data_IF_213807998930
#
_entry.id   IF_213807998930
#
_cell.length_a   1.000
_cell.length_b   1.000
_cell.length_c   1.000
_cell.angle_alpha   90.00
_cell.angle_beta   90.00
_cell.angle_gamma   90.00
#
_symmetry.space_group_name_H-M   'P 1'
#
loop_
_entity.id
_entity.type
_entity.pdbx_description
1 polymer ?
#
# COMPACT_ATOMS: atom_id res chain seq x y z
N UNK A 1 -10.09 -3.86 24.63
CA UNK A 1 -9.29 -3.50 23.62
C UNK A 1 -9.26 -4.40 22.23
N UNK A 2 -9.79 -4.07 21.18
CA UNK A 2 -10.10 -5.00 20.20
C UNK A 2 -9.17 -6.12 19.94
N UNK A 3 -9.72 -7.36 19.71
CA UNK A 3 -9.48 -8.81 19.75
C UNK A 3 -8.39 -8.98 18.34
N UNK A 4 -8.62 -8.04 16.93
CA UNK A 4 -7.83 -8.35 16.03
C UNK A 4 -6.34 -7.65 15.99
N UNK A 5 -6.33 -6.66 16.99
CA UNK A 5 -5.26 -5.70 17.67
C UNK A 5 -4.62 -6.66 18.42
N UNK A 6 -4.78 -7.22 19.22
CA UNK A 6 -4.30 -8.38 20.25
C UNK A 6 -3.96 -9.03 19.68
N UNK A 7 -4.09 -9.86 18.75
CA UNK A 7 -3.89 -11.28 17.72
C UNK A 7 -2.78 -10.76 16.70
N UNK A 8 -2.80 -9.87 16.34
CA UNK A 8 -1.85 -8.93 14.97
C UNK A 8 -0.69 -8.63 15.69
N UNK A 9 -0.79 -7.97 17.17
CA UNK A 9 0.29 -7.76 18.05
C UNK A 9 1.07 -9.31 18.70
N UNK A 10 0.51 -9.77 19.42
CA UNK A 10 0.84 -11.45 19.54
C UNK A 10 1.70 -11.94 18.15
N UNK A 11 1.21 -12.37 16.99
CA UNK A 11 1.62 -12.39 16.10
C UNK A 11 2.80 -12.16 15.68
N UNK A 12 2.88 -10.53 15.60
CA UNK A 12 3.82 -9.49 15.17
C UNK A 12 5.52 -9.97 16.44
N UNK A 13 5.06 -10.24 17.83
CA UNK A 13 6.00 -9.99 18.62
C UNK A 13 6.51 -11.59 18.54
N UNK A 14 5.51 -12.98 17.89
CA UNK A 14 6.19 -13.72 17.86
C UNK A 14 7.04 -13.93 16.81
N UNK A 15 7.13 -13.18 15.84
CA UNK A 15 7.82 -13.34 14.67
C UNK A 15 9.02 -12.74 14.63
N UNK A 16 9.00 -11.18 15.70
CA UNK A 16 10.10 -10.14 15.81
C UNK A 16 11.66 -10.83 16.39
N UNK A 17 11.12 -12.14 16.92
CA UNK A 17 12.04 -12.44 17.33
C UNK A 17 13.33 -13.38 16.75
N UNK A 18 12.61 -13.68 15.59
CA UNK A 18 13.44 -13.80 14.28
C UNK A 18 14.37 -13.25 13.86
N UNK A 19 14.79 -12.13 14.72
CA UNK A 19 15.92 -11.23 14.10
C UNK A 19 17.32 -11.83 14.32
N UNK A 20 17.38 -12.85 14.16
CA UNK A 20 19.13 -13.47 13.66
C UNK A 20 18.70 -14.02 12.63
N UNK A 21 17.89 -13.43 11.30
CA UNK A 21 18.09 -13.98 9.99
C UNK A 21 18.97 -13.12 9.24
N UNK A 22 20.34 -12.39 10.03
CA UNK A 22 21.52 -12.41 9.30
C UNK A 22 21.93 -13.43 8.26
N UNK A 23 21.49 -13.78 7.30
CA UNK A 23 22.22 -15.36 7.09
C UNK A 23 23.93 -15.03 6.89
N UNK A 24 24.20 -16.34 8.10
CA UNK A 24 25.41 -16.46 8.42
C UNK A 24 25.96 -16.97 7.36
N UNK A 25 26.93 -16.37 6.33
CA UNK A 25 27.46 -16.67 5.05
C UNK A 25 28.78 -17.57 5.28
N UNK A 26 28.16 -18.61 5.14
CA UNK A 26 29.07 -19.80 5.42
C UNK A 26 28.18 -21.26 5.76
N UNK A 27 27.31 -21.76 5.86
CA UNK A 27 26.76 -22.63 6.46
C UNK A 27 25.91 -23.19 5.14
N UNK A 28 26.74 -24.13 4.45
CA UNK A 28 25.91 -25.28 3.41
C UNK A 28 24.86 -26.32 4.46
N UNK A 29 23.85 -25.40 4.36
CA UNK A 29 22.11 -25.55 5.10
C UNK A 29 21.76 -26.52 3.78
N UNK A 30 21.19 -27.91 4.66
CA UNK A 30 20.57 -28.98 3.78
C UNK A 30 18.78 -28.12 3.28
N UNK A 31 18.31 -28.84 2.03
CA UNK A 31 17.31 -28.15 1.51
C UNK A 31 16.34 -27.81 2.58
N UNK A 32 16.18 -28.71 3.51
CA UNK A 32 15.19 -28.10 4.48
C UNK A 32 15.02 -27.45 5.51
N UNK A 33 16.83 -26.62 5.91
CA UNK A 33 17.44 -25.47 6.60
C UNK A 33 16.68 -24.12 5.72
N UNK A 34 16.75 -24.05 4.60
CA UNK A 34 16.48 -23.16 2.91
C UNK A 34 14.85 -22.60 3.44
N UNK A 35 13.95 -24.29 3.36
CA UNK A 35 12.88 -23.74 3.58
C UNK A 35 12.21 -23.47 4.81
N UNK A 36 12.43 -24.06 5.56
CA UNK A 36 12.49 -23.18 7.41
C UNK A 36 12.54 -22.31 7.19
N UNK A 37 13.66 -21.10 6.73
CA UNK A 37 13.86 -19.90 6.51
C UNK A 37 13.22 -19.24 6.39
N UNK A 38 12.81 -19.61 4.79
CA UNK A 38 12.45 -19.15 3.78
C UNK A 38 10.26 -18.60 4.61
N UNK A 39 9.96 -19.42 5.12
CA UNK A 39 9.25 -19.82 5.91
C UNK A 39 9.09 -18.87 7.25
N UNK A 40 9.56 -19.04 7.78
CA UNK A 40 10.34 -18.14 8.67
C UNK A 40 10.14 -16.46 8.56
N UNK A 41 10.67 -15.98 7.11
CA UNK A 41 10.94 -14.96 6.51
C UNK A 41 9.30 -14.26 5.82
N UNK A 42 9.02 -15.22 5.53
CA UNK A 42 7.30 -14.82 4.91
C UNK A 42 6.43 -14.59 6.33
N UNK A 43 6.76 -15.18 7.27
CA UNK A 43 5.84 -15.08 8.54
C UNK A 43 6.05 -13.71 9.18
N UNK A 44 7.88 -13.24 9.09
CA UNK A 44 8.27 -12.00 9.72
C UNK A 44 7.69 -10.96 8.49
N UNK A 45 7.37 -10.98 7.23
CA UNK A 45 6.99 -10.52 6.04
C UNK A 45 5.14 -10.00 6.16
N UNK A 46 4.62 -11.22 6.52
CA UNK A 46 3.18 -11.08 6.58
C UNK A 46 2.95 -10.47 8.13
N UNK A 47 3.46 -10.92 9.00
CA UNK A 47 3.10 -9.92 10.36
C UNK A 47 3.59 -8.39 10.35
N UNK A 48 4.56 -7.89 9.48
CA UNK A 48 5.10 -6.49 9.58
C UNK A 48 3.94 -6.08 8.74
N UNK A 49 3.69 -6.84 7.41
CA UNK A 49 2.76 -5.94 6.73
C UNK A 49 1.69 -5.53 7.26
N UNK A 50 0.92 -6.48 8.19
CA UNK A 50 -0.49 -6.33 8.95
C UNK A 50 -0.02 -5.28 10.08
N UNK A 51 1.18 -5.07 10.14
CA UNK A 51 1.05 -3.74 11.54
C UNK A 51 1.39 -2.56 10.43
N UNK A 52 1.86 -2.70 9.61
CA UNK A 52 2.38 -1.52 8.46
C UNK A 52 0.55 -1.05 8.20
N UNK A 53 -0.15 -2.15 7.63
CA UNK A 53 -1.62 -1.56 7.24
C UNK A 53 -2.19 -1.15 7.94
N UNK A 54 -2.30 -1.43 8.90
CA UNK A 54 -3.08 -1.07 10.21
C UNK A 54 -2.69 0.09 11.11
N UNK A 55 -1.38 0.16 10.62
CA UNK A 55 -0.58 1.43 11.73
C UNK A 55 -0.99 1.23 13.12
N UNK A 56 -1.21 0.07 13.53
CA UNK A 56 -1.81 -0.34 14.87
C UNK A 56 -1.00 -1.44 15.43
N UNK A 57 -0.59 -1.45 16.84
CA UNK A 57 -0.20 0.03 17.46
C UNK A 57 0.65 0.64 17.32
N UNK A 58 0.25 2.12 18.04
CA UNK A 58 1.40 2.90 17.08
C UNK A 58 2.70 2.86 17.12
N UNK A 59 3.08 2.48 18.39
CA UNK A 59 4.49 1.83 18.98
C UNK A 59 5.24 1.58 17.88
N UNK A 60 4.66 0.33 17.73
CA UNK A 60 4.95 -0.45 16.50
C UNK A 60 5.04 -0.31 15.43
N UNK A 61 4.05 0.61 14.54
CA UNK A 61 4.30 1.33 13.32
C UNK A 61 5.73 2.42 12.96
N UNK A 62 5.46 3.11 14.19
CA UNK A 62 6.82 3.72 14.68
C UNK A 62 8.18 3.07 14.77
N UNK A 63 7.88 1.64 14.34
CA UNK A 63 9.19 0.95 15.42
C UNK A 63 9.49 0.02 14.02
N UNK A 64 8.46 -0.34 12.69
CA UNK A 64 8.22 -1.43 11.97
C UNK A 64 9.73 -1.52 11.14
N UNK A 65 10.15 -0.01 10.46
CA UNK A 65 11.62 0.50 10.27
C UNK A 65 12.43 -0.32 10.39
N UNK A 66 12.82 -0.05 11.81
CA UNK A 66 13.80 -0.73 12.81
C UNK A 66 13.86 -2.32 12.19
N UNK A 67 12.44 -2.85 12.68
CA UNK A 67 12.48 -4.42 12.65
C UNK A 67 12.27 -4.70 11.19
N UNK A 68 12.39 -4.35 10.22
CA UNK A 68 12.33 -4.63 8.58
C UNK A 68 14.15 -4.04 8.17
N UNK A 69 14.41 -3.17 8.84
CA UNK A 69 16.01 -2.66 8.35
C UNK A 69 17.00 -4.18 8.05
N UNK A 70 17.55 -4.05 6.87
CA UNK A 70 18.92 -5.53 6.68
C UNK A 70 18.15 -7.16 6.53
N UNK A 71 17.05 -6.76 6.72
CA UNK A 71 16.05 -8.17 6.33
C UNK A 71 15.41 -8.11 5.06
N UNK A 72 16.05 -9.27 4.27
CA UNK A 72 15.64 -9.84 2.93
C UNK A 72 14.47 -9.65 2.34
N UNK A 73 14.48 -8.88 1.40
CA UNK A 73 12.76 -8.88 0.53
C UNK A 73 12.30 -10.08 0.45
N UNK A 74 10.93 -10.63 -0.10
CA UNK A 74 10.62 -11.36 -0.26
C UNK A 74 10.26 -12.13 -1.58
N UNK A 75 11.24 -13.17 -2.31
CA UNK A 75 11.58 -13.56 -3.56
C UNK A 75 9.75 -14.05 -4.32
N UNK A 76 10.14 -14.13 -5.53
CA UNK A 76 8.72 -14.72 -6.08
C UNK A 76 9.21 -16.04 -5.93
N UNK A 77 7.33 -16.73 -5.90
CA UNK A 77 7.32 -18.30 -5.93
C UNK A 77 8.41 -19.39 -6.94
N UNK A 78 9.08 -19.99 -6.40
CA UNK A 78 10.00 -20.52 -6.80
C UNK A 78 11.35 -20.74 -7.36
N UNK A 79 12.15 -19.44 -6.58
CA UNK A 79 13.13 -18.79 -7.05
C UNK A 79 14.00 -19.16 -5.88
N UNK A 80 13.81 -19.95 -5.08
CA UNK A 80 15.06 -20.31 -3.55
C UNK A 80 15.35 -22.15 -3.86
N UNK A 81 15.05 -22.46 -5.19
CA UNK A 81 15.40 -23.74 -5.47
C UNK A 81 17.11 -24.09 -5.61
N UNK A 82 18.02 -22.43 -5.36
CA UNK A 82 19.26 -22.61 -5.72
C UNK A 82 19.74 -21.66 -4.32
N UNK A 83 20.42 -22.14 -3.51
CA UNK A 83 21.31 -22.20 -2.71
C UNK A 83 22.27 -20.56 -2.86
N UNK A 84 22.25 -20.28 -3.93
CA UNK A 84 23.08 -19.01 -4.33
C UNK A 84 21.70 -17.36 -4.62
N UNK A 85 20.34 -18.06 -4.20
CA UNK A 85 19.49 -16.61 -4.20
C UNK A 85 19.30 -16.24 -2.85
N UNK A 86 20.04 -16.73 -1.90
CA UNK A 86 19.55 -15.85 -0.66
C UNK A 86 20.88 -14.83 -0.55
N UNK A 87 21.48 -15.10 -1.07
CA UNK A 87 22.79 -13.58 -0.84
C UNK A 87 22.70 -12.83 -1.65
N UNK A 88 21.26 -13.05 -2.93
CA UNK A 88 21.01 -11.99 -3.89
C UNK A 88 20.05 -10.99 -3.62
N UNK A 89 19.43 -11.23 -2.30
CA UNK A 89 18.44 -10.69 -1.71
C UNK A 89 18.41 -9.01 -1.90
N UNK A 90 17.89 -8.23 -2.08
CA UNK A 90 17.71 -6.81 -2.02
C UNK A 90 16.78 -6.67 -0.53
N UNK A 91 17.44 -5.92 -0.22
CA UNK A 91 16.86 -5.38 1.19
C UNK A 91 16.49 -3.73 1.47
N UNK A 92 15.62 -3.15 2.70
CA UNK A 92 15.88 -1.80 3.11
C UNK A 92 16.52 -1.34 4.11
N UNK A 93 17.45 -0.15 3.50
CA UNK A 93 18.11 -0.03 4.57
C UNK A 93 17.38 1.07 6.17
N UNK A 94 17.80 1.57 6.93
CA UNK A 94 16.99 2.58 7.95
C UNK A 94 16.05 3.48 7.13
N UNK A 95 16.71 4.01 6.30
CA UNK A 95 16.12 5.67 5.66
C UNK A 95 14.98 4.58 4.39
N UNK A 96 14.88 3.93 4.38
CA UNK A 96 13.82 3.22 3.22
C UNK A 96 14.41 3.08 1.95
N UNK A 97 15.82 3.28 1.78
CA UNK A 97 16.33 2.90 0.41
C UNK A 97 16.55 1.67 -0.04
N UNK A 98 15.84 1.01 -0.98
CA UNK A 98 16.05 -0.27 -1.67
C UNK A 98 17.56 -0.20 -1.97
N UNK A 99 18.49 -1.72 -1.40
CA UNK A 99 19.80 -2.08 -1.76
C UNK A 99 19.75 -3.67 -2.36
N UNK A 100 20.89 -3.26 -3.06
CA UNK A 100 21.11 -4.87 -3.95
C UNK A 100 22.59 -5.39 -2.73
N UNK A 101 22.01 -6.56 -2.10
CA UNK A 101 22.71 -7.20 -1.15
C UNK A 101 24.11 -7.29 -1.82
N UNK A 102 24.41 -7.58 -2.98
CA UNK A 102 25.43 -7.94 -3.56
C UNK A 102 25.50 -6.52 -4.75
N UNK A 103 26.97 -5.93 -4.28
CA UNK A 103 27.09 -4.77 -5.55
C UNK A 103 28.34 -5.95 -6.24
N UNK A 104 27.86 -6.93 -7.50
CA UNK A 104 28.20 -7.82 -8.24
C UNK A 104 29.01 -7.07 -8.72
N UNK A 105 30.51 -6.80 -9.19
CA UNK A 105 31.68 -6.04 -9.73
C UNK A 105 31.56 -6.55 -11.77
N UNK A 106 30.50 -6.86 -12.00
CA UNK A 106 29.97 -7.47 -13.09
C UNK A 106 28.41 -7.04 -13.98
N UNK A 107 28.58 -6.38 -14.38
CA UNK A 107 27.12 -6.01 -14.63
C UNK A 107 26.67 -6.14 -15.56
N UNK A 108 26.71 -7.39 -16.22
CA UNK A 108 26.33 -7.81 -17.70
C UNK A 108 25.00 -9.38 -17.52
N UNK A 109 24.78 -9.56 -15.75
CA UNK A 109 24.16 -11.34 -15.81
C UNK A 109 23.21 -10.99 -14.51
N UNK A 110 22.99 -10.04 -13.79
CA UNK A 110 22.01 -10.54 -12.63
C UNK A 110 20.75 -8.98 -12.82
N UNK A 111 19.85 -9.74 -13.77
CA UNK A 111 18.52 -9.34 -13.73
C UNK A 111 18.22 -10.23 -12.23
N UNK A 112 18.09 -9.46 -11.49
CA UNK A 112 17.48 -9.70 -9.77
C UNK A 112 15.80 -9.65 -10.23
N UNK A 113 15.14 -11.03 -9.86
CA UNK A 113 13.63 -11.65 -10.57
C UNK A 113 12.78 -10.35 -9.63
N UNK A 114 12.09 -10.02 -10.24
CA UNK A 114 11.04 -9.33 -9.34
C UNK A 114 9.86 -9.71 -9.23
N UNK A 115 10.05 -9.14 -7.62
CA UNK A 115 8.87 -9.89 -6.77
C UNK A 115 7.96 -8.84 -6.40
N UNK A 116 6.45 -9.57 -6.57
CA UNK A 116 5.59 -8.83 -6.97
C UNK A 116 5.48 -8.28 -4.98
N UNK A 117 5.57 -9.34 -4.09
CA UNK A 117 5.52 -9.26 -2.76
C UNK A 117 6.86 -8.47 -2.28
N UNK A 118 8.34 -8.25 -3.10
CA UNK A 118 8.74 -7.04 -2.56
C UNK A 118 8.53 -6.13 -2.80
N UNK A 119 7.70 -5.49 -4.01
CA UNK A 119 7.43 -4.42 -4.32
C UNK A 119 6.55 -3.93 -3.30
N UNK A 120 5.60 -4.99 -2.97
CA UNK A 120 4.58 -4.59 -2.07
C UNK A 120 5.12 -3.98 -0.49
N UNK A 121 5.98 -4.93 -0.12
CA UNK A 121 6.40 -5.01 0.93
C UNK A 121 7.20 -3.43 1.20
N UNK A 122 7.91 -3.00 0.09
CA UNK A 122 8.17 -1.54 0.03
C UNK A 122 7.31 -0.35 0.14
N UNK A 123 6.51 -0.80 -0.96
CA UNK A 123 5.28 0.83 -0.72
C UNK A 123 4.35 0.93 0.71
N UNK A 124 4.06 -0.63 1.05
CA UNK A 124 3.60 -0.62 2.45
C UNK A 124 3.32 0.01 3.90
N UNK A 125 5.16 -0.22 4.15
CA UNK A 125 6.32 0.72 4.50
C UNK A 125 6.17 2.35 4.30
N UNK A 126 5.78 2.94 3.15
CA UNK A 126 5.62 3.72 2.71
C UNK A 126 4.30 4.38 3.29
N UNK A 127 3.44 3.51 2.91
CA UNK A 127 1.89 3.85 3.29
C UNK A 127 1.57 3.91 4.68
N UNK A 128 2.14 3.06 5.65
CA UNK A 128 2.26 2.70 7.24
C UNK A 128 3.22 4.33 7.77
N UNK A 129 4.10 5.17 7.09
CA UNK A 129 4.20 6.65 7.50
C UNK A 129 3.35 7.60 7.08
N UNK A 130 2.74 7.17 6.36
CA UNK A 130 1.86 7.86 5.95
C UNK A 130 0.35 8.19 6.50
N UNK A 131 -0.22 6.48 7.16
CA UNK A 131 -0.63 7.19 8.31
C UNK A 131 -0.09 7.77 9.53
N UNK A 132 0.87 7.23 9.54
CA UNK A 132 1.50 7.82 11.32
C UNK A 132 1.31 9.98 10.70
N UNK A 133 1.63 10.05 9.79
CA UNK A 133 1.74 11.67 9.30
C UNK A 133 -0.09 11.88 9.59
N UNK A 134 -1.10 10.93 8.91
CA UNK A 134 -2.42 11.62 8.51
C UNK A 134 -2.82 11.40 10.57
N UNK A 135 -2.13 11.15 11.50
CA UNK A 135 -3.29 10.70 12.77
C UNK A 135 -2.02 11.64 13.60
N UNK A 136 -0.67 12.71 13.10
CA UNK A 136 -0.16 13.08 14.05
C UNK A 136 -1.00 15.12 13.80
N UNK A 137 -1.93 15.53 14.53
CA UNK A 137 -2.34 16.61 14.76
C UNK A 137 -1.77 17.82 14.59
N UNK A 138 -1.02 17.97 13.38
CA UNK A 138 0.05 19.04 13.52
C UNK A 138 -0.65 20.59 12.61
N UNK A 139 -0.44 21.87 13.43
CA UNK A 139 -1.58 23.05 12.89
C UNK A 139 -0.87 23.31 11.68
N UNK A 140 0.10 22.90 11.07
CA UNK A 140 0.55 22.85 9.78
C UNK A 140 0.93 21.79 8.91
N UNK A 141 1.25 21.24 7.43
CA UNK A 141 1.16 20.29 7.36
C UNK A 141 3.02 20.56 6.86
N UNK A 142 3.79 19.29 7.37
CA UNK A 142 5.22 19.18 7.17
C UNK A 142 5.19 18.81 5.64
N UNK A 143 5.17 20.05 5.19
CA UNK A 143 5.66 19.68 3.30
C UNK A 143 6.70 18.98 3.12
N UNK A 144 7.83 19.48 3.38
CA UNK A 144 9.01 18.59 3.61
C UNK A 144 8.71 16.96 3.46
N UNK A 145 8.28 16.64 4.74
CA UNK A 145 7.94 15.05 5.07
C UNK A 145 6.47 14.43 4.24
N UNK A 146 6.26 15.33 3.75
CA UNK A 146 4.89 14.97 2.53
C UNK A 146 5.59 14.90 0.81
N UNK A 147 6.39 15.97 0.95
CA UNK A 147 6.78 15.47 -0.50
C UNK A 147 7.81 14.49 -0.37
N UNK A 148 8.57 14.46 0.31
CA UNK A 148 9.71 13.22 0.63
C UNK A 148 8.83 11.72 0.40
N UNK A 149 7.91 11.28 1.07
CA UNK A 149 7.23 9.93 0.79
C UNK A 149 5.90 10.22 -0.23
N UNK A 150 6.11 11.37 -0.49
CA UNK A 150 5.32 11.00 -2.51
C UNK A 150 6.63 10.44 -3.16
N UNK A 151 7.43 11.34 -3.16
CA UNK A 151 8.74 11.31 -4.08
C UNK A 151 9.41 9.80 -3.52
N UNK A 152 9.03 9.28 -2.65
CA UNK A 152 9.64 7.67 -1.98
C UNK A 152 8.73 6.50 -2.95
N UNK A 153 7.80 6.98 -2.42
CA UNK A 153 6.85 6.39 -3.57
C UNK A 153 6.92 6.03 -4.78
N UNK A 154 6.56 7.25 -5.63
CA UNK A 154 7.07 7.47 -7.28
C UNK A 154 8.28 6.70 -7.29
N UNK A 155 9.83 6.86 -6.44
CA UNK A 155 10.52 6.59 -7.07
C UNK A 155 10.67 4.60 -7.00
N UNK A 156 9.84 3.89 -6.19
CA UNK A 156 9.24 2.51 -6.35
C UNK A 156 8.68 2.18 -7.24
N UNK A 157 7.73 3.36 -7.50
CA UNK A 157 6.62 2.65 -8.70
C UNK A 157 7.62 2.98 -9.81
N UNK A 158 8.32 3.76 -10.56
CA UNK A 158 8.62 3.79 -11.49
C UNK A 158 9.94 2.91 -11.67
N UNK A 159 10.54 1.95 -10.56
CA UNK A 159 11.37 1.24 -10.56
C UNK A 159 11.17 0.40 -11.99
N UNK A 160 12.22 -0.31 -12.59
CA UNK A 160 12.26 -1.16 -13.70
C UNK A 160 11.87 -2.63 -13.44
N UNK A 161 11.77 -3.24 -11.99
CA UNK A 161 11.51 -3.52 -10.91
C UNK A 161 9.69 -4.05 -11.14
N UNK A 162 9.27 -2.61 -10.94
CA UNK A 162 7.95 -2.54 -10.89
C UNK A 162 6.81 -3.42 -12.03
N UNK A 163 6.00 -4.32 -11.47
CA UNK A 163 5.41 -5.46 -12.24
C UNK A 163 4.56 -4.75 -13.17
N UNK A 164 4.44 -4.55 -14.73
CA UNK A 164 3.92 -3.48 -15.40
C UNK A 164 1.97 -4.31 -14.93
N UNK A 165 1.09 -3.15 -14.95
CA UNK A 165 -0.47 -3.07 -15.70
C UNK A 165 -0.66 -3.48 -16.74
N UNK A 166 -1.15 -4.99 -17.06
CA UNK A 166 -1.70 -5.31 -18.46
C UNK A 166 -3.18 -5.25 -18.62
N UNK A 167 -3.78 -4.64 -19.57
CA UNK A 167 -5.19 -4.65 -19.91
C UNK A 167 -5.53 -5.66 -21.00
N UNK A 168 -4.88 -6.70 -21.04
CA UNK A 168 -5.33 -7.61 -22.12
C UNK A 168 -6.34 -8.96 -22.06
N UNK A 169 -6.94 -9.03 -22.83
CA UNK A 169 -7.53 -10.74 -22.61
C UNK A 169 -7.54 -11.67 -22.32
N UNK A 170 -5.56 -11.73 -23.18
CA UNK A 170 -4.64 -13.00 -23.39
C UNK A 170 -4.54 -13.50 -21.47
N UNK A 171 -5.44 -14.44 -21.43
CA UNK A 171 -4.88 -15.02 -20.19
C UNK A 171 -5.06 -13.92 -18.82
N UNK A 172 -5.95 -13.80 -18.23
CA UNK A 172 -6.18 -13.12 -17.18
C UNK A 172 -4.75 -13.77 -16.06
N UNK A 173 -3.44 -12.80 -15.82
CA UNK A 173 -2.17 -13.45 -14.65
C UNK A 173 -2.59 -13.87 -13.66
N UNK A 174 -2.13 -14.95 -13.41
CA UNK A 174 -2.51 -15.71 -11.76
C UNK A 174 -1.99 -15.14 -10.87
N UNK A 175 -1.32 -13.57 -10.92
CA UNK A 175 -1.07 -13.19 -10.11
C UNK A 175 -2.23 -11.43 -10.11
N UNK A 176 -2.91 -11.64 -10.95
CA UNK A 176 -3.60 -9.99 -11.36
C UNK A 176 -4.16 -9.25 -10.43
N UNK A 177 -4.84 -9.91 -9.50
CA UNK A 177 -5.32 -9.70 -7.77
C UNK A 177 -4.12 -8.96 -6.94
N UNK A 178 -3.15 -9.39 -7.03
CA UNK A 178 -1.82 -8.87 -6.66
C UNK A 178 -1.51 -7.87 -7.56
N UNK A 179 -1.07 -7.80 -8.12
CA UNK A 179 -0.64 -6.83 -9.34
C UNK A 179 -1.76 -5.50 -9.42
N UNK A 180 -2.84 -5.68 -8.97
CA UNK A 180 -3.94 -4.79 -8.89
C UNK A 180 -3.62 -4.20 -7.49
N UNK A 181 -3.75 -4.84 -6.55
CA UNK A 181 -3.53 -4.83 -5.33
C UNK A 181 -1.84 -4.02 -5.07
N UNK A 182 -1.24 -3.87 -5.84
CA UNK A 182 0.32 -3.19 -5.64
C UNK A 182 -0.18 -1.49 -6.60
N UNK A 183 -0.19 -1.67 -7.48
CA UNK A 183 -0.49 -0.18 -7.80
C UNK A 183 -1.65 0.44 -7.07
N UNK A 184 -2.83 -0.26 -6.79
CA UNK A 184 -3.75 0.41 -5.79
C UNK A 184 -3.27 0.99 -4.89
N UNK A 185 -2.41 0.62 -4.22
CA UNK A 185 -1.51 0.64 -2.88
C UNK A 185 -0.57 2.05 -3.04
N UNK A 186 0.08 2.46 -4.33
CA UNK A 186 0.78 3.15 -4.85
C UNK A 186 -0.17 4.44 -4.89
N UNK A 187 -1.24 4.45 -5.84
CA UNK A 187 -2.10 5.16 -6.00
C UNK A 187 -2.98 5.89 -4.55
N UNK A 188 -3.44 4.94 -3.53
CA UNK A 188 -3.36 4.76 -2.71
C UNK A 188 -2.18 6.07 -1.46
N UNK A 189 -1.67 5.74 -1.76
CA UNK A 189 0.02 6.59 -0.87
C UNK A 189 0.20 7.84 -1.83
N UNK A 190 -0.16 8.25 -2.95
CA UNK A 190 -0.55 9.44 -3.59
C UNK A 190 -1.57 10.12 -3.39
N UNK A 191 -3.13 9.50 -3.28
CA UNK A 191 -3.90 10.10 -2.94
C UNK A 191 -3.85 10.53 -1.58
N UNK A 192 -3.46 10.03 -0.34
CA UNK A 192 -3.86 10.09 0.54
C UNK A 192 -2.35 11.12 1.35
N UNK A 193 -1.51 10.83 1.10
CA UNK A 193 0.00 11.92 1.40
C UNK A 193 -0.11 13.56 0.94
N UNK A 194 -0.89 13.62 0.20
CA UNK A 194 -1.06 15.10 -0.35
C UNK A 194 -2.45 15.25 -0.12
N UNK A 195 -3.13 15.04 0.32
CA UNK A 195 -4.67 15.23 0.89
C UNK A 195 -4.24 16.83 2.24
N UNK A 196 -3.35 16.44 3.09
CA UNK A 196 -3.25 17.81 3.79
C UNK A 196 -2.58 18.96 3.36
N UNK A 197 -2.49 19.17 2.06
CA UNK A 197 -1.76 20.10 1.32
C UNK A 197 -3.08 21.22 0.23
N UNK A 198 -3.99 20.38 0.88
CA UNK A 198 -5.22 20.29 -0.24
C UNK A 198 -6.49 20.80 0.45
N UNK A 199 -7.22 21.90 0.58
CA UNK A 199 -7.89 22.64 1.74
C UNK A 199 -9.16 21.71 1.10
N UNK A 200 -9.65 21.86 0.24
CA UNK A 200 -10.83 20.19 0.05
C UNK A 200 -10.99 19.64 0.54
N UNK A 201 -9.56 18.70 0.64
CA UNK A 201 -9.82 17.64 1.12
C UNK A 201 -9.32 17.49 2.54
N UNK A 202 -8.40 18.41 3.10
CA UNK A 202 -7.87 18.21 4.33
C UNK A 202 -8.87 18.92 5.58
N UNK A 203 -9.75 19.62 4.97
CA UNK A 203 -11.32 20.64 6.05
C UNK A 203 -10.64 21.84 6.30
N UNK A 204 -9.47 22.37 6.28
CA UNK A 204 -8.84 23.73 6.87
C UNK A 204 -9.11 24.84 5.69
N UNK A 205 -9.41 25.50 6.44
CA UNK A 205 -9.81 26.84 5.59
C UNK A 205 -8.86 27.37 5.30
N UNK A 206 -8.47 27.43 3.84
CA UNK A 206 -7.53 28.60 3.20
C UNK A 206 -6.58 29.54 4.07
N UNK A 207 -5.48 29.67 4.20
CA UNK A 207 -5.34 30.96 4.75
C UNK A 207 -5.22 32.18 4.03
N UNK A 208 -5.38 33.03 4.20
CA UNK A 208 -4.94 34.06 3.11
C UNK A 208 -3.09 34.07 2.84
N UNK A 209 -2.82 33.88 1.94
CA UNK A 209 -1.74 34.11 1.07
C UNK A 209 -1.37 32.39 0.87
N UNK A 210 -2.03 32.01 1.12
CA UNK A 210 -1.40 30.22 0.78
C UNK A 210 -1.52 30.46 -0.51
N UNK A 211 -0.66 29.57 -1.28
CA UNK A 211 -0.10 29.71 -2.66
C UNK A 211 -1.21 28.63 -3.58
N UNK A 212 -1.82 29.55 -3.88
CA UNK A 212 -3.32 28.71 -4.25
C UNK A 212 -3.00 28.26 -5.56
N UNK A 213 -2.13 28.00 -6.31
CA UNK A 213 -1.27 27.60 -7.36
C UNK A 213 -0.44 25.82 -6.98
N UNK A 214 0.07 25.72 -6.00
CA UNK A 214 0.53 24.97 -5.30
C UNK A 214 -0.74 24.11 -4.53
N UNK A 215 -1.66 24.50 -4.09
CA UNK A 215 -2.93 23.57 -3.76
C UNK A 215 -3.63 23.18 -5.05
N UNK A 216 -4.06 23.35 -6.13
CA UNK A 216 -4.40 23.71 -7.39
C UNK A 216 -3.90 22.57 -7.52
N UNK A 217 -2.13 22.46 -7.99
CA UNK A 217 -1.58 21.43 -8.78
C UNK A 217 -1.31 20.57 -7.70
N UNK A 218 -1.44 20.26 -6.87
CA UNK A 218 -1.57 19.14 -5.53
C UNK A 218 -3.18 18.61 -5.99
N UNK A 219 -3.78 19.17 -5.86
CA UNK A 219 -5.33 19.06 -6.10
C UNK A 219 -5.27 18.07 -7.58
N UNK A 220 -5.07 18.59 -8.94
CA UNK A 220 -4.86 17.62 -9.67
C UNK A 220 -3.83 16.52 -9.94
N UNK A 221 -2.95 16.72 -9.34
CA UNK A 221 -2.13 15.40 -9.21
C UNK A 221 -3.06 14.10 -8.49
N UNK A 222 -3.67 14.47 -6.88
CA UNK A 222 -4.40 13.98 -6.12
C UNK A 222 -6.20 12.78 -6.77
N UNK A 223 -6.31 14.45 -8.28
CA UNK A 223 -7.38 13.96 -8.97
C UNK A 223 -6.65 12.65 -10.02
N UNK A 224 -5.99 13.12 -10.35
CA UNK A 224 -5.33 12.25 -11.63
C UNK A 224 -5.12 10.52 -10.98
N UNK A 225 -4.44 10.33 -9.36
CA UNK A 225 -4.40 9.36 -9.12
C UNK A 225 -5.27 8.82 -8.80
N UNK A 226 -6.48 9.07 -8.31
CA UNK A 226 -8.27 8.78 -8.22
C UNK A 226 -7.88 8.20 -9.36
N UNK A 227 -8.45 8.79 -10.72
CA UNK A 227 -8.94 8.43 -11.90
C UNK A 227 -7.94 7.00 -12.44
N UNK A 228 -6.97 7.37 -12.41
CA UNK A 228 -6.16 6.07 -12.59
C UNK A 228 -6.28 4.73 -11.76
N UNK A 229 -6.68 4.77 -10.21
CA UNK A 229 -7.01 3.68 -9.44
C UNK A 229 -8.39 3.49 -10.40
N UNK A 230 -9.47 4.12 -10.11
CA UNK A 230 -10.61 3.87 -11.02
C UNK A 230 -10.71 3.03 -12.01
N UNK A 231 -9.87 3.48 -13.09
CA UNK A 231 -9.37 3.05 -14.36
C UNK A 231 -9.01 1.53 -14.35
N UNK A 232 -7.97 1.30 -13.09
CA UNK A 232 -7.54 0.05 -12.64
C UNK A 232 -8.78 -0.84 -12.24
N UNK A 233 -9.39 -0.30 -11.47
CA UNK A 233 -10.79 -1.12 -11.35
C UNK A 233 -11.68 -1.27 -11.83
N UNK A 234 -12.12 -0.67 -13.22
CA UNK A 234 -12.47 -0.93 -14.13
C UNK A 234 -12.31 -1.80 -15.20
N UNK A 235 -10.99 -1.69 -15.18
CA UNK A 235 -10.01 -2.96 -16.19
C UNK A 235 -10.61 -3.97 -15.80
N UNK A 236 -10.40 -4.06 -14.02
CA UNK A 236 -9.95 -5.52 -13.61
C UNK A 236 -11.89 -6.26 -13.53
N UNK A 237 -12.18 -5.18 -13.70
CA UNK A 237 -14.25 -5.86 -13.48
C UNK A 237 -14.42 -6.48 -15.02
N UNK A 238 -13.86 -5.82 -16.16
CA UNK A 238 -14.52 -5.80 -17.56
C UNK A 238 -13.85 -6.85 -18.01
N UNK A 239 -12.71 -7.55 -17.14
CA UNK A 239 -11.98 -8.52 -17.56
C UNK A 239 -12.17 -9.61 -16.33
N UNK A 240 -13.39 -9.51 -16.39
CA UNK A 240 -13.86 -10.40 -15.22
C UNK A 240 -13.15 -10.89 -13.93
N UNK A 241 -12.32 -10.15 -13.02
CA UNK A 241 -11.45 -10.56 -12.03
C UNK A 241 -12.05 -10.65 -11.11
N UNK A 242 -11.75 -11.67 -10.28
CA UNK A 242 -12.27 -12.68 -9.35
C UNK A 242 -12.58 -11.16 -7.86
N UNK A 243 -13.09 -10.49 -7.44
CA UNK A 243 -13.60 -9.88 -6.75
C UNK A 243 -12.99 -10.17 -5.14
N UNK A 244 -13.30 -11.28 -4.65
CA UNK A 244 -12.70 -11.89 -3.91
C UNK A 244 -11.63 -12.36 -3.24
N UNK A 245 -10.41 -12.09 -4.58
CA UNK A 245 -9.37 -12.21 -4.05
C UNK A 245 -8.91 -10.71 -4.04
N UNK A 246 -9.34 -9.92 -3.77
CA UNK A 246 -8.75 -8.68 -3.74
C UNK A 246 -8.35 -8.09 -2.14
N UNK A 247 -7.00 -7.64 -1.89
CA UNK A 247 -6.47 -6.87 -0.66
C UNK A 247 -7.90 -6.31 0.12
N UNK A 248 -8.16 -5.88 1.63
CA UNK A 248 -8.82 -4.60 2.31
C UNK A 248 -8.15 -3.24 1.42
N UNK A 249 -6.77 -3.44 1.19
CA UNK A 249 -6.39 -2.18 0.93
C UNK A 249 -7.01 -1.51 -0.76
N UNK A 250 -7.22 -2.73 -1.42
CA UNK A 250 -7.81 -2.25 -2.51
C UNK A 250 -8.97 -1.47 -2.23
N UNK A 251 -9.98 -2.22 -1.50
CA UNK A 251 -11.01 -1.64 -0.76
C UNK A 251 -10.74 -0.25 -0.72
N UNK A 252 -10.06 -0.15 0.53
CA UNK A 252 -9.64 1.00 1.48
C UNK A 252 -9.04 2.36 0.20
N UNK A 253 -8.11 1.89 -0.77
CA UNK A 253 -8.01 3.01 -2.40
C UNK A 253 -9.21 3.14 -2.76
N UNK A 254 -10.14 2.42 -3.35
CA UNK A 254 -11.49 2.20 -3.86
C UNK A 254 -12.48 3.49 -3.18
N UNK A 255 -12.86 3.01 -1.61
CA UNK A 255 -13.04 3.95 -1.12
C UNK A 255 -12.25 6.21 -0.99
N UNK A 256 -11.35 5.82 -0.49
CA UNK A 256 -10.79 7.27 -0.74
C UNK A 256 -10.82 7.93 -2.21
N UNK A 257 -10.84 7.34 -3.29
CA UNK A 257 -11.01 7.99 -4.52
C UNK A 257 -12.34 7.69 -5.29
N UNK A 258 -13.19 6.86 -4.21
CA UNK A 258 -14.73 7.76 -5.02
C UNK A 258 -15.05 8.68 -3.63
N UNK A 259 -14.52 9.00 -2.09
CA UNK A 259 -15.03 9.70 -1.59
C UNK A 259 -13.84 11.46 -2.45
N UNK A 260 -12.97 11.26 -2.94
CA UNK A 260 -12.39 12.46 -4.19
C UNK A 260 -13.36 12.60 -5.35
N UNK A 261 -13.59 11.29 -5.81
CA UNK A 261 -15.06 11.78 -7.22
C UNK A 261 -15.84 12.74 -6.40
N UNK A 262 -16.82 12.19 -5.43
CA UNK A 262 -18.09 12.94 -4.77
C UNK A 262 -17.48 13.98 -4.65
N UNK A 263 -16.15 14.44 -3.97
CA UNK A 263 -16.05 15.86 -3.48
C UNK A 263 -15.27 16.80 -4.59
N UNK A 264 -15.19 16.36 -5.71
CA UNK A 264 -14.85 17.28 -6.92
C UNK A 264 -16.32 17.10 -7.57
N UNK A 265 -17.05 16.47 -7.72
CA UNK A 265 -18.60 16.54 -8.18
C UNK A 265 -19.25 17.48 -7.24
N UNK A 266 -19.48 17.68 -6.06
CA UNK A 266 -19.99 18.39 -5.59
C UNK A 266 -19.37 20.08 -5.48
N UNK A 267 -18.09 20.02 -5.75
CA UNK A 267 -17.29 21.36 -5.90
C UNK A 267 -17.46 22.00 -6.93
N UNK A 268 -17.77 20.99 -8.02
CA UNK A 268 -18.04 21.08 -9.51
C UNK A 268 -19.22 22.01 -9.42
N UNK A 269 -20.49 21.16 -8.73
CA UNK A 269 -22.04 21.35 -8.87
C UNK A 269 -22.19 22.86 -8.65
N UNK A 270 -21.43 23.14 -6.99
CA UNK A 270 -21.49 24.32 -6.43
C UNK A 270 -20.72 25.82 -7.76
N UNK A 271 -19.89 25.41 -8.65
CA UNK A 271 -19.35 26.23 -9.08
C UNK A 271 -20.21 26.46 -10.82
N UNK A 272 -20.66 25.28 -11.06
CA UNK A 272 -21.35 24.99 -12.27
C UNK A 272 -22.76 25.95 -12.90
N UNK A 273 -22.98 27.14 -11.74
CA UNK A 273 -24.22 28.01 -12.65
C UNK A 273 -24.04 28.41 -13.94
N UNK A 274 -22.59 28.17 -14.46
CA UNK A 274 -22.58 29.02 -15.71
C UNK A 274 -21.72 28.45 -16.56
N UNK A 275 -21.54 26.97 -17.14
CA UNK A 275 -20.77 26.59 -18.21
C UNK A 275 -21.27 24.81 -18.32
N UNK A 276 -21.78 24.59 -19.33
CA UNK A 276 -22.89 23.52 -19.46
C UNK A 276 -22.06 22.07 -20.67
N UNK A 277 -21.32 22.26 -21.75
CA UNK A 277 -20.96 21.26 -22.22
C UNK A 277 -19.67 20.28 -22.33
N UNK A 278 -18.72 20.95 -21.64
CA UNK A 278 -17.17 19.78 -21.73
C UNK A 278 -17.43 18.96 -20.65
N UNK A 279 -18.45 19.30 -19.44
CA UNK A 279 -17.75 18.48 -18.05
C UNK A 279 -19.16 17.81 -18.09
N UNK A 280 -19.76 17.31 -19.03
CA UNK A 280 -21.33 16.47 -18.90
C UNK A 280 -20.37 14.96 -19.26
N UNK A 281 -19.66 14.84 -19.75
CA UNK A 281 -18.61 14.01 -20.24
C UNK A 281 -17.99 13.32 -19.35
N UNK A 282 -17.05 14.17 -18.35
CA UNK A 282 -16.18 14.63 -17.02
C UNK A 282 -16.89 13.85 -16.38
N UNK A 283 -18.34 14.25 -15.89
CA UNK A 283 -19.08 13.91 -15.14
C UNK A 283 -19.15 12.81 -14.93
N UNK A 284 -20.23 12.04 -16.55
CA UNK A 284 -20.29 10.56 -16.65
C UNK A 284 -19.48 9.63 -16.40
N UNK A 285 -18.01 9.94 -16.77
CA UNK A 285 -16.73 9.62 -16.71
C UNK A 285 -16.88 8.97 -15.04
N UNK A 286 -16.53 10.17 -14.24
CA UNK A 286 -16.65 9.89 -12.71
C UNK A 286 -17.89 8.70 -12.02
N UNK A 287 -18.85 9.42 -12.36
CA UNK A 287 -20.11 8.32 -12.17
C UNK A 287 -20.01 7.31 -12.40
N UNK A 288 -19.17 6.51 -13.63
CA UNK A 288 -19.03 5.34 -13.94
C UNK A 288 -17.64 4.66 -13.02
N UNK A 289 -17.04 5.51 -13.17
CA UNK A 289 -16.07 5.23 -12.04
C UNK A 289 -16.11 4.78 -10.41
N UNK A 290 -17.33 5.72 -9.99
CA UNK A 290 -18.34 5.70 -8.43
C UNK A 290 -18.95 4.53 -8.54
N UNK A 291 -19.46 3.99 -9.54
CA UNK A 291 -20.52 2.72 -9.80
C UNK A 291 -19.15 1.68 -9.34
N UNK A 292 -18.16 1.89 -10.21
CA UNK A 292 -17.68 0.13 -10.28
C UNK A 292 -16.89 0.44 -8.76
N UNK A 293 -16.50 1.25 -8.13
CA UNK A 293 -15.62 1.55 -6.78
C UNK A 293 -16.90 0.80 -5.99
N UNK A 294 -18.37 1.59 -5.96
CA UNK A 294 -18.90 1.05 -4.46
C UNK A 294 -19.17 -0.41 -5.05
N UNK A 295 -19.81 -0.78 -6.41
CA UNK A 295 -19.83 -2.65 -6.57
C UNK A 295 -18.73 -3.37 -6.02
N UNK A 296 -17.71 -3.14 -6.42
CA UNK A 296 -16.44 -3.73 -4.89
C UNK A 296 -16.43 -4.24 -4.10
N UNK A 297 -16.97 -2.46 -3.54
CA UNK A 297 -16.57 -2.12 -2.10
C UNK A 297 -18.17 -3.17 -1.35
N UNK A 298 -19.36 -2.78 -2.17
CA UNK A 298 -20.75 -3.89 -1.60
C UNK A 298 -20.18 -5.40 -1.67
N UNK A 299 -19.36 -5.61 -2.89
CA UNK A 299 -19.13 -7.74 -2.93
C UNK A 299 -18.09 -7.58 -1.86
N UNK A 300 -16.54 -6.92 -0.85
CA UNK A 300 -15.93 -6.84 -0.32
C UNK A 300 -16.55 -6.66 1.06
N UNK A 301 -18.08 -5.97 1.20
CA UNK A 301 -18.30 -6.31 2.85
C UNK A 301 -19.11 -7.51 2.76
N UNK A 302 -19.56 -8.28 1.68
CA UNK A 302 -20.31 -9.42 1.85
C UNK A 302 -19.21 -10.63 2.25
N UNK A 303 -17.71 -10.56 2.27
CA UNK A 303 -16.47 -10.89 2.74
C UNK A 303 -16.55 -10.43 3.85
N UNK A 304 -15.90 -9.31 4.45
CA UNK A 304 -15.94 -8.90 5.67
C UNK A 304 -16.72 -8.81 6.91
N UNK A 305 -18.23 -8.47 6.73
CA UNK A 305 -19.10 -8.55 7.60
C UNK A 305 -18.87 -9.56 8.71
N UNK A 306 -18.82 -10.78 8.34
CA UNK A 306 -18.93 -12.00 9.15
C UNK A 306 -17.29 -11.92 10.17
N UNK A 307 -16.56 -11.29 9.46
CA UNK A 307 -15.21 -10.89 10.35
C UNK A 307 -15.82 -9.36 11.41
N UNK A 308 -16.72 -9.00 11.22
CA UNK A 308 -17.09 -7.63 12.58
C UNK A 308 -17.18 -8.42 13.62
N UNK A 309 -17.71 -9.13 14.18
CA UNK A 309 -17.64 -10.04 15.82
C UNK A 309 -16.47 -10.03 16.07
N UNK A 310 -15.28 -9.86 14.91
CA UNK A 310 -13.84 -10.61 15.42
C UNK A 310 -13.65 -9.20 16.50
N UNK A 311 -13.71 -7.68 15.60
CA UNK A 311 -13.20 -6.14 16.57
C UNK A 311 -14.59 -5.88 16.80
N UNK A 312 -15.36 -6.24 17.31
CA UNK A 312 -16.47 -5.75 18.49
C UNK A 312 -17.20 -6.63 19.72
N UNK A 313 -16.43 -7.70 19.72
CA UNK A 313 -16.82 -8.86 21.10
C UNK A 313 -16.07 -8.54 22.16
N UNK A 314 -15.91 -8.02 22.73
CA UNK A 314 -15.73 -8.25 24.17
C UNK A 314 -17.16 -8.20 25.21
N UNK A 315 -17.39 -9.45 25.93
CA UNK A 315 -16.74 -8.61 27.68
C UNK A 315 -15.78 -10.24 27.82
N UNK A 316 -14.38 -9.80 27.90
CA UNK A 316 -13.64 -10.50 29.16
C UNK A 316 -13.53 -9.72 30.74
N UNK A 317 -14.54 -10.25 30.88
CA UNK A 317 -14.59 -9.59 32.28
C UNK A 317 -13.29 -10.26 33.30
N UNK A 318 -11.98 -9.67 33.36
CA UNK A 318 -10.92 -10.13 34.14
C UNK A 318 -11.99 -9.33 35.50
N UNK A 319 -12.08 -10.53 36.27
CA UNK A 319 -12.37 -10.36 37.90
C UNK A 319 -11.45 -9.68 38.66
N UNK A 320 -11.02 -8.76 38.91
CA UNK A 320 -10.20 -8.54 40.18
C UNK A 320 -10.52 -9.84 41.24
N UNK A 321 -8.68 -10.05 41.43
CA UNK A 321 -7.79 -9.98 42.87
C UNK A 321 -7.05 -9.55 42.85
#
# INVERSE_FOLDING_TARGET
MDRARIHIVIAYTSCSNFRPLAFSTGAEGDGNSILHKEREQCCFWACWASICASAIPDAYARNAWEEACDVPLPLAPGQLRATECLSRLDYMDMNWNCLPRLQTSNPQRVTNPTSIMGEYMKLIGVWARIQILSRTSQEEPDVVWIEGLSAKAKQIYESSQFPPWSTGKDTIPKDHARILGLHSLYHLCQMVVLCPLISLFSGRQAKPGDLREQTRANSEVVTKHAIMHGQLIRDYIVGRGDISKLSPLVGFASFVATSIFLTLLRSGARRHQDRQEGLVQTSHQLLVMIQDTIDILSILQTFWEPLRPMVNMSPITISTF
#
